data_IF_721439616937
#
_entry.id   IF_721439616937
#
_cell.length_a   1.000
_cell.length_b   1.000
_cell.length_c   1.000
_cell.angle_alpha   90.00
_cell.angle_beta   90.00
_cell.angle_gamma   90.00
#
_symmetry.space_group_name_H-M   'P 1'
#
loop_
_entity.id
_entity.type
_entity.pdbx_description
1 polymer ?
#
# COMPACT_ATOMS: atom_id res chain seq x y z
N UNK A 1 -16.00 27.41 14.66
CA UNK A 1 -15.09 27.93 15.11
C UNK A 1 -14.05 28.52 13.87
N UNK A 2 -14.10 30.33 14.03
CA UNK A 2 -14.17 31.19 13.41
C UNK A 2 -12.53 31.42 12.29
N UNK A 3 -12.65 30.52 10.97
CA UNK A 3 -11.22 30.58 10.33
C UNK A 3 -10.82 32.11 10.32
N UNK A 4 -11.52 33.42 10.75
CA UNK A 4 -11.16 34.53 10.69
C UNK A 4 -10.26 34.83 11.89
N UNK A 5 -10.26 33.88 13.01
CA UNK A 5 -9.40 34.46 14.02
C UNK A 5 -7.80 34.22 13.87
N UNK A 6 -7.66 32.94 13.08
CA UNK A 6 -6.42 32.82 13.03
C UNK A 6 -5.58 33.30 11.49
N UNK A 7 -4.98 34.33 11.02
CA UNK A 7 -4.46 34.82 10.05
C UNK A 7 -3.68 33.55 9.40
N UNK A 8 -2.82 32.98 10.31
CA UNK A 8 -1.84 32.33 9.86
C UNK A 8 -2.70 30.64 9.48
N UNK A 9 -3.61 30.36 9.80
CA UNK A 9 -4.38 29.18 9.46
C UNK A 9 -4.81 29.58 8.53
N UNK A 10 -5.75 30.29 8.11
CA UNK A 10 -6.10 30.89 6.96
C UNK A 10 -5.32 30.50 5.29
N UNK A 11 -4.30 31.54 6.01
CA UNK A 11 -3.46 31.34 4.84
C UNK A 11 -2.43 30.29 4.63
N UNK A 12 -2.28 29.41 5.41
CA UNK A 12 -1.86 27.98 4.95
C UNK A 12 -2.89 27.23 4.36
N UNK A 13 -4.32 27.46 4.80
CA UNK A 13 -5.55 26.46 4.22
C UNK A 13 -5.96 26.99 2.51
N UNK A 14 -5.65 28.32 2.57
CA UNK A 14 -5.72 29.01 1.13
C UNK A 14 -4.39 28.49 0.13
N UNK A 15 -3.55 28.53 0.84
CA UNK A 15 -2.17 28.02 -0.17
C UNK A 15 -2.40 26.54 -0.78
N UNK A 16 -2.64 25.54 0.57
CA UNK A 16 -2.99 24.22 0.25
C UNK A 16 -4.10 24.30 -0.34
N UNK A 17 -5.23 24.75 -0.51
CA UNK A 17 -6.56 24.49 -1.42
C UNK A 17 -6.37 24.86 -2.47
N UNK A 18 -5.96 26.47 -3.05
CA UNK A 18 -5.49 26.94 -4.10
C UNK A 18 -4.72 25.92 -5.07
N UNK A 19 -3.36 25.77 -4.28
CA UNK A 19 -2.32 24.82 -4.77
C UNK A 19 -2.89 23.46 -5.49
N UNK A 20 -3.77 22.64 -4.56
CA UNK A 20 -4.36 21.29 -5.05
C UNK A 20 -5.35 21.80 -6.12
N UNK A 21 -6.52 22.90 -5.90
CA UNK A 21 -7.03 23.29 -7.33
C UNK A 21 -6.78 23.31 -8.49
N UNK A 22 -5.56 24.45 -8.62
CA UNK A 22 -4.99 24.56 -9.71
C UNK A 22 -4.34 22.73 -10.03
N UNK A 23 -3.63 22.22 -9.91
CA UNK A 23 -3.59 21.04 -10.19
C UNK A 23 -4.95 19.96 -10.44
N UNK A 24 -5.67 20.30 -9.80
CA UNK A 24 -6.84 19.46 -10.13
C UNK A 24 -7.77 19.70 -11.68
N UNK A 25 -7.69 21.32 -11.67
CA UNK A 25 -8.11 22.18 -13.09
C UNK A 25 -6.94 21.50 -14.30
N UNK A 26 -5.55 21.14 -13.76
CA UNK A 26 -5.07 20.83 -15.11
C UNK A 26 -5.01 19.50 -15.27
N UNK A 27 -5.65 18.48 -14.42
CA UNK A 27 -5.52 17.36 -14.32
C UNK A 27 -6.67 17.14 -15.40
N UNK A 28 -7.81 18.35 -15.51
CA UNK A 28 -9.03 18.06 -16.34
C UNK A 28 -8.90 18.39 -17.87
N UNK A 29 -8.08 19.19 -17.72
CA UNK A 29 -7.45 20.01 -19.52
C UNK A 29 -7.72 21.30 -19.08
N UNK A 30 -7.53 22.25 -18.21
CA UNK A 30 -7.27 23.76 -18.07
C UNK A 30 -6.72 24.17 -18.91
N UNK A 31 -5.79 23.71 -19.60
CA UNK A 31 -4.90 24.30 -20.30
C UNK A 31 -3.56 24.96 -20.13
N UNK A 32 -2.93 25.61 -21.07
CA UNK A 32 -1.57 25.84 -20.82
C UNK A 32 -0.76 26.88 -19.93
N UNK A 33 -2.09 27.20 -19.38
CA UNK A 33 -1.79 28.64 -18.48
C UNK A 33 -1.82 27.29 -16.87
N UNK A 34 -2.90 26.77 -16.67
CA UNK A 34 -2.61 25.98 -15.44
C UNK A 34 -1.30 24.88 -15.60
N UNK A 35 -1.25 24.38 -16.26
CA UNK A 35 -0.13 23.41 -16.78
C UNK A 35 0.84 23.52 -16.48
N UNK A 36 1.35 24.98 -16.72
CA UNK A 36 3.24 25.48 -16.38
C UNK A 36 3.08 25.51 -14.95
N UNK A 37 1.76 25.87 -14.14
CA UNK A 37 1.82 26.37 -12.48
C UNK A 37 1.83 25.05 -12.18
N UNK A 38 0.88 24.22 -12.68
CA UNK A 38 0.98 22.79 -11.53
C UNK A 38 2.05 21.78 -11.81
N UNK A 39 2.67 21.83 -13.28
CA UNK A 39 4.02 21.05 -13.37
C UNK A 39 4.92 21.81 -12.26
N UNK A 40 5.00 23.05 -12.36
CA UNK A 40 6.13 23.58 -11.13
C UNK A 40 5.70 22.73 -9.57
N UNK A 41 4.27 22.98 -8.89
CA UNK A 41 4.04 22.77 -7.97
C UNK A 41 4.37 21.06 -7.92
N UNK A 42 3.67 20.53 -8.98
CA UNK A 42 3.91 19.16 -8.61
C UNK A 42 5.79 18.83 -8.38
N UNK A 43 6.49 19.47 -9.12
CA UNK A 43 7.94 19.63 -9.06
C UNK A 43 8.05 19.58 -7.90
N UNK A 44 8.03 20.56 -7.19
CA UNK A 44 8.05 20.61 -5.77
C UNK A 44 7.86 19.96 -4.97
N UNK A 45 6.42 19.50 -5.11
CA UNK A 45 5.93 18.24 -4.36
C UNK A 45 6.91 17.11 -4.37
N UNK A 46 7.31 16.47 -6.00
CA UNK A 46 8.01 15.33 -5.73
C UNK A 46 9.42 15.79 -4.75
N UNK A 47 9.94 16.82 -4.99
CA UNK A 47 11.21 17.04 -4.49
C UNK A 47 11.20 16.92 -2.78
N UNK A 48 10.03 17.20 -1.96
CA UNK A 48 9.33 17.09 -1.17
C UNK A 48 9.32 15.75 -0.53
N UNK A 49 8.81 15.19 -1.53
CA UNK A 49 8.39 13.63 -1.52
C UNK A 49 9.32 12.79 -1.11
N UNK A 50 10.69 13.26 -2.18
CA UNK A 50 11.51 12.61 -1.75
C UNK A 50 12.67 12.33 -0.64
N UNK A 51 12.81 13.88 -0.17
CA UNK A 51 13.00 14.32 1.38
C UNK A 51 12.03 13.47 2.14
N UNK A 52 10.74 13.76 2.22
CA UNK A 52 10.09 13.01 3.60
C UNK A 52 9.96 11.82 2.78
N UNK A 53 10.51 10.76 2.29
CA UNK A 53 10.90 9.27 2.19
C UNK A 53 11.94 9.67 2.57
N UNK A 54 13.37 9.99 2.50
CA UNK A 54 14.45 10.11 3.05
C UNK A 54 14.55 9.88 5.07
N UNK A 55 14.08 11.12 5.27
CA UNK A 55 13.34 11.38 6.50
C UNK A 55 12.44 10.21 7.38
N UNK A 56 11.79 9.84 6.59
CA UNK A 56 10.80 8.48 7.09
C UNK A 56 12.03 7.10 7.22
N UNK A 57 12.38 6.94 6.39
CA UNK A 57 13.83 5.94 6.22
C UNK A 57 14.85 6.22 7.35
N UNK A 58 15.48 7.13 7.80
CA UNK A 58 15.67 7.56 9.12
C UNK A 58 15.12 7.68 9.77
N UNK A 59 14.00 7.65 10.15
CA UNK A 59 12.69 7.87 11.31
C UNK A 59 12.58 5.98 11.71
N UNK A 60 12.14 5.06 10.66
CA UNK A 60 12.25 3.93 10.69
C UNK A 60 13.92 3.29 11.32
N UNK A 61 14.82 3.47 10.77
CA UNK A 61 16.32 3.21 11.15
C UNK A 61 16.41 3.40 12.76
N UNK A 62 16.21 4.97 12.98
CA UNK A 62 16.68 5.37 14.34
C UNK A 62 16.12 4.69 15.21
N UNK A 63 14.65 4.51 15.05
CA UNK A 63 13.47 3.61 16.38
C UNK A 63 14.04 2.45 16.40
N UNK A 64 14.14 1.72 15.58
CA UNK A 64 14.37 0.62 15.74
C UNK A 64 15.67 0.26 16.15
N UNK A 65 17.02 0.63 15.28
CA UNK A 65 18.15 0.54 16.07
C UNK A 65 18.51 1.39 17.47
N UNK A 66 17.48 2.36 18.26
CA UNK A 66 17.27 2.51 19.53
C UNK A 66 16.69 1.12 20.02
N UNK A 67 15.92 0.42 19.57
CA UNK A 67 14.96 -0.23 20.20
C UNK A 67 16.25 -1.35 20.19
N UNK A 68 16.92 -1.94 19.10
CA UNK A 68 18.22 -3.01 19.61
C UNK A 68 19.05 -2.68 20.39
N UNK A 69 19.83 -1.22 20.47
CA UNK A 69 20.65 -0.87 21.42
C UNK A 69 20.24 -1.53 22.48
N UNK A 70 19.11 -0.64 23.21
CA UNK A 70 18.69 -0.77 24.12
C UNK A 70 17.50 -1.94 24.57
N UNK A 71 17.72 -3.31 23.63
CA UNK A 71 17.32 -4.25 24.20
C UNK A 71 16.13 -4.71 24.61
N UNK A 72 14.81 -3.61 24.18
CA UNK A 72 13.58 -3.50 24.47
C UNK A 72 12.85 -4.51 24.31
N UNK A 73 11.28 -4.97 24.31
CA UNK A 73 10.39 -5.98 24.38
C UNK A 73 10.61 -5.93 22.68
N UNK A 74 10.43 -6.86 21.72
CA UNK A 74 10.95 -7.33 20.53
C UNK A 74 11.93 -6.81 19.61
N UNK A 75 12.89 -6.94 20.58
CA UNK A 75 13.88 -6.20 19.60
C UNK A 75 14.27 -7.01 18.35
N UNK A 76 14.44 -8.26 18.52
CA UNK A 76 14.88 -9.07 17.57
C UNK A 76 13.96 -8.89 16.06
N UNK A 77 12.91 -8.27 16.33
CA UNK A 77 12.66 -8.56 15.06
C UNK A 77 12.51 -7.21 14.54
N UNK A 78 13.03 -6.34 15.24
CA UNK A 78 13.72 -4.61 14.86
C UNK A 78 15.27 -5.14 13.97
N UNK A 79 15.66 -6.13 14.49
CA UNK A 79 16.77 -6.30 13.57
C UNK A 79 15.90 -7.14 12.09
N UNK A 80 15.44 -7.52 12.10
CA UNK A 80 14.94 -8.55 10.73
C UNK A 80 14.33 -7.21 9.88
N UNK A 81 14.22 -5.86 10.60
CA UNK A 81 13.20 -5.37 10.09
C UNK A 81 14.60 -4.40 9.25
N UNK A 82 15.16 -3.56 10.04
CA UNK A 82 16.44 -2.94 9.96
C UNK A 82 17.51 -3.96 8.57
N UNK A 83 17.71 -5.52 8.85
CA UNK A 83 18.34 -6.23 7.66
C UNK A 83 17.74 -6.24 6.66
N UNK A 84 16.56 -5.99 6.70
CA UNK A 84 15.72 -6.10 4.99
C UNK A 84 15.26 -4.47 4.32
N UNK A 85 15.86 -3.70 5.45
CA UNK A 85 16.01 -2.42 4.71
C UNK A 85 17.76 -2.01 4.18
N UNK A 86 18.57 -2.98 4.68
CA UNK A 86 19.61 -3.09 4.74
C UNK A 86 19.86 -3.72 2.95
N UNK A 87 19.04 -5.03 3.38
CA UNK A 87 19.18 -5.91 2.02
C UNK A 87 18.37 -5.14 0.64
N UNK A 88 17.21 -4.09 1.10
CA UNK A 88 16.97 -3.54 -0.29
C UNK A 88 17.73 -2.06 -0.90
N UNK A 89 18.62 -1.75 -0.02
CA UNK A 89 19.33 -0.50 -0.33
C UNK A 89 20.55 -1.59 -1.14
N UNK A 90 21.09 -2.36 -0.49
CA UNK A 90 22.56 -3.09 -1.00
C UNK A 90 21.79 -3.56 -2.24
N UNK A 91 20.69 -4.52 -2.77
CA UNK A 91 20.21 -4.96 -3.97
C UNK A 91 20.15 -3.59 -4.62
N UNK A 92 19.98 -2.74 -4.71
CA UNK A 92 19.03 -1.24 -5.51
C UNK A 92 20.65 -0.94 -5.83
N UNK A 93 22.11 -0.74 -4.89
CA UNK A 93 22.80 -0.17 -5.23
C UNK A 93 24.00 -0.68 -5.79
N UNK A 94 24.17 -2.24 -5.29
CA UNK A 94 25.66 -2.85 -5.63
C UNK A 94 25.21 -3.64 -6.49
N UNK A 95 24.14 -3.74 -7.53
CA UNK A 95 23.60 -4.58 -8.50
C UNK A 95 23.39 -3.95 -9.76
N UNK A 96 23.84 -2.90 -10.10
CA UNK A 96 23.27 -1.99 -10.91
C UNK A 96 22.90 -2.60 -12.81
N UNK A 97 22.15 -2.80 -13.38
CA UNK A 97 21.50 -2.92 -14.53
C UNK A 97 22.50 -2.21 -16.11
N UNK A 98 22.69 -3.04 -16.90
CA UNK A 98 22.92 -2.28 -18.64
C UNK A 98 21.84 -1.68 -18.89
N UNK A 99 22.24 -0.25 -18.88
CA UNK A 99 21.62 1.15 -19.55
C UNK A 99 22.00 1.55 -20.86
N UNK A 100 20.94 2.27 -21.40
CA UNK A 100 21.66 2.58 -22.93
C UNK A 100 22.95 3.09 -23.26
N UNK A 101 23.11 3.44 -21.72
CA UNK A 101 24.16 4.69 -21.92
C UNK A 101 25.70 3.84 -20.45
N UNK A 102 25.53 3.23 -19.84
CA UNK A 102 26.31 2.68 -18.96
C UNK A 102 25.52 1.63 -18.03
N UNK A 103 25.93 1.52 -17.06
CA UNK A 103 25.16 1.47 -15.81
C UNK A 103 24.06 2.49 -15.01
N UNK A 104 23.06 1.33 -14.65
CA UNK A 104 21.97 2.04 -14.39
C UNK A 104 21.28 1.94 -12.82
N UNK A 105 20.90 2.37 -11.73
CA UNK A 105 20.14 1.87 -10.91
C UNK A 105 18.75 1.32 -11.48
N UNK A 106 18.37 0.08 -10.49
CA UNK A 106 16.87 0.10 -10.65
C UNK A 106 16.15 0.67 -10.25
N UNK A 107 15.60 1.34 -11.20
CA UNK A 107 14.00 2.24 -10.92
C UNK A 107 12.49 1.70 -10.55
N UNK A 108 12.50 0.51 -10.82
CA UNK A 108 11.40 -0.25 -10.54
C UNK A 108 11.54 -1.53 -9.40
N UNK A 109 10.53 -1.35 -8.77
CA UNK A 109 10.15 -3.01 -8.34
C UNK A 109 9.99 -4.28 -9.21
N UNK A 110 10.07 -4.74 -10.69
CA UNK A 110 10.20 -4.82 -11.23
C UNK A 110 11.45 -4.65 -11.71
N UNK A 111 12.60 -4.89 -11.28
CA UNK A 111 14.05 -4.71 -11.88
C UNK A 111 14.43 -5.72 -11.28
N UNK A 112 15.26 -6.23 -11.48
CA UNK A 112 16.37 -7.50 -11.05
C UNK A 112 17.59 -6.62 -10.39
N UNK A 113 17.90 -6.06 -9.53
CA UNK A 113 17.82 -7.71 -7.98
C UNK A 113 16.62 -7.33 -6.99
N UNK A 114 15.76 -6.21 -7.14
CA UNK A 114 14.70 -5.57 -6.33
C UNK A 114 13.36 -6.88 -6.49
N UNK A 115 13.09 -6.90 -7.70
CA UNK A 115 12.43 -8.26 -7.83
C UNK A 115 12.60 -9.59 -7.20
N UNK A 116 14.21 -9.70 -7.28
CA UNK A 116 14.48 -11.17 -6.40
C UNK A 116 14.21 -10.98 -5.01
N UNK A 117 14.78 -9.53 -4.36
CA UNK A 117 14.36 -9.11 -2.75
C UNK A 117 12.86 -9.62 -2.63
N UNK A 118 12.04 -8.56 -3.75
CA UNK A 118 10.70 -9.05 -3.39
C UNK A 118 9.81 -10.30 -3.31
N UNK A 119 9.96 -11.28 -4.43
CA UNK A 119 9.44 -12.21 -4.29
C UNK A 119 10.50 -13.44 -3.44
N UNK A 120 11.40 -13.49 -2.89
CA UNK A 120 12.28 -13.68 -1.90
C UNK A 120 11.88 -13.98 -0.43
N UNK A 121 11.80 -12.20 -0.23
CA UNK A 121 11.46 -11.69 1.10
C UNK A 121 10.29 -11.51 1.13
N UNK A 122 9.33 -10.14 0.47
CA UNK A 122 8.31 -9.76 0.89
C UNK A 122 6.59 -11.09 0.62
N UNK A 123 7.17 -11.45 -0.42
CA UNK A 123 6.18 -12.22 -1.05
C UNK A 123 5.56 -13.53 -0.18
N UNK A 124 6.52 -14.28 0.40
CA UNK A 124 6.67 -15.42 1.27
C UNK A 124 6.29 -14.31 2.55
N UNK A 125 6.37 -13.55 3.15
CA UNK A 125 6.02 -12.69 4.31
C UNK A 125 4.80 -12.48 4.36
N UNK A 126 4.05 -11.61 3.09
CA UNK A 126 2.69 -11.36 2.94
C UNK A 126 1.91 -12.57 2.41
N UNK A 127 2.41 -13.53 2.12
CA UNK A 127 1.43 -14.87 2.17
C UNK A 127 1.44 -15.84 3.44
N UNK A 128 2.90 -15.28 4.42
CA UNK A 128 2.54 -16.16 6.05
C UNK A 128 1.27 -15.30 7.02
N UNK A 129 1.41 -13.96 6.39
CA UNK A 129 0.57 -12.85 7.41
C UNK A 129 -0.91 -13.36 6.52
N UNK A 130 -1.43 -13.47 5.35
CA UNK A 130 -2.81 -13.71 4.71
C UNK A 130 -2.83 -15.49 5.64
N UNK A 131 -1.91 -16.46 5.33
CA UNK A 131 -2.35 -17.68 6.07
C UNK A 131 -2.87 -17.76 6.98
N UNK A 132 -2.04 -17.23 8.11
CA UNK A 132 -2.81 -16.61 9.72
C UNK A 132 -4.61 -16.06 9.63
N UNK A 133 -4.29 -15.07 8.96
CA UNK A 133 -5.57 -14.42 8.61
C UNK A 133 -6.67 -15.72 8.59
N UNK A 134 -6.16 -16.25 7.01
CA UNK A 134 -7.23 -17.44 6.38
C UNK A 134 -7.72 -18.22 8.05
N UNK A 135 -6.54 -18.83 8.61
CA UNK A 135 -6.73 -19.79 9.75
C UNK A 135 -7.41 -19.23 11.23
N UNK A 136 -7.07 -18.21 11.23
CA UNK A 136 -8.10 -17.41 12.06
C UNK A 136 -9.16 -17.09 12.00
N UNK A 137 -9.69 -16.91 10.43
CA UNK A 137 -10.76 -16.47 10.36
C UNK A 137 -11.54 -17.98 9.95
N UNK A 138 -10.90 -19.17 9.15
CA UNK A 138 -11.74 -20.19 9.49
C UNK A 138 -11.59 -21.00 10.77
N UNK A 139 -10.64 -20.67 11.71
CA UNK A 139 -10.95 -21.05 13.10
C UNK A 139 -11.98 -20.72 13.98
N UNK A 140 -12.56 -18.83 13.47
CA UNK A 140 -13.35 -18.07 13.79
C UNK A 140 -14.83 -18.83 13.66
N UNK A 141 -14.95 -19.22 12.43
CA UNK A 141 -16.10 -19.97 11.72
C UNK A 141 -16.66 -20.82 11.91
N UNK A 142 -15.68 -22.22 12.09
CA UNK A 142 -15.83 -23.39 12.76
C UNK A 142 -16.09 -23.17 14.31
N UNK A 143 -15.40 -21.94 14.94
CA UNK A 143 -15.97 -21.45 16.94
C UNK A 143 -17.77 -21.32 16.51
N UNK A 144 -17.97 -20.33 15.59
CA UNK A 144 -19.25 -20.10 15.32
C UNK A 144 -20.17 -21.00 15.22
N UNK A 145 -19.81 -22.31 14.01
CA UNK A 145 -19.97 -23.08 13.71
C UNK A 145 -20.71 -23.98 14.55
N UNK A 146 -19.52 -24.29 15.60
CA UNK A 146 -19.87 -25.25 17.14
C UNK A 146 -20.99 -24.61 17.87
N UNK A 147 -21.07 -22.79 17.71
CA UNK A 147 -22.21 -22.64 18.55
C UNK A 147 -23.78 -22.40 17.97
N UNK A 148 -23.65 -23.36 16.73
CA UNK A 148 -24.94 -23.57 16.17
C UNK A 148 -25.61 -22.22 15.19
N UNK A 149 -24.89 -21.34 14.52
CA UNK A 149 -24.96 -20.30 14.15
C UNK A 149 -24.91 -20.72 12.20
N UNK A 150 -26.14 -20.60 11.95
CA UNK A 150 -26.48 -21.16 10.80
C UNK A 150 -25.88 -20.25 9.71
N UNK A 151 -25.39 -19.38 9.99
CA UNK A 151 -24.59 -18.43 8.59
C UNK A 151 -23.48 -18.94 8.53
N UNK A 152 -22.73 -19.12 10.26
CA UNK A 152 -21.04 -19.52 9.44
C UNK A 152 -21.40 -20.85 8.99
N UNK A 153 -22.71 -21.85 9.21
CA UNK A 153 -22.48 -23.04 8.13
C UNK A 153 -22.12 -22.54 6.34
N UNK A 154 -22.76 -21.63 6.41
CA UNK A 154 -22.86 -21.52 5.06
C UNK A 154 -21.65 -20.89 4.78
N UNK A 155 -21.02 -20.20 5.10
CA UNK A 155 -19.49 -19.85 5.21
C UNK A 155 -18.28 -20.39 4.80
N UNK A 156 -18.61 -22.18 6.05
CA UNK A 156 -17.56 -22.59 6.28
C UNK A 156 -17.58 -23.78 4.63
N UNK A 157 -19.03 -23.99 4.69
CA UNK A 157 -19.42 -25.20 3.78
C UNK A 157 -18.96 -24.29 2.16
N UNK A 158 -19.26 -23.11 1.82
CA UNK A 158 -18.65 -22.77 0.40
C UNK A 158 -16.92 -22.31 0.70
N UNK A 159 -16.53 -22.39 1.33
CA UNK A 159 -15.05 -22.22 1.81
C UNK A 159 -14.65 -23.18 1.94
N UNK A 160 -15.50 -24.60 2.14
CA UNK A 160 -14.35 -25.91 2.02
C UNK A 160 -14.87 -26.09 0.31
N UNK A 161 -15.99 -26.13 -0.33
CA UNK A 161 -16.40 -26.28 -1.63
C UNK A 161 -15.05 -25.42 -2.52
N UNK A 162 -14.74 -24.24 -2.32
CA UNK A 162 -13.89 -23.19 -3.02
C UNK A 162 -12.28 -24.03 -2.93
N UNK A 163 -12.35 -24.45 -1.40
CA UNK A 163 -10.82 -24.96 -1.64
C UNK A 163 -10.76 -26.30 -2.08
N UNK A 164 -11.44 -27.08 -1.72
CA UNK A 164 -11.58 -28.65 -2.48
C UNK A 164 -11.54 -28.36 -4.35
N UNK A 165 -12.31 -27.41 -4.95
CA UNK A 165 -12.67 -26.81 -6.34
C UNK A 165 -10.82 -26.61 -7.04
N UNK A 166 -10.32 -25.79 -6.00
CA UNK A 166 -8.75 -25.45 -6.63
C UNK A 166 -7.50 -26.95 -6.54
N UNK A 167 -8.16 -27.98 -5.93
CA UNK A 167 -6.94 -28.95 -5.67
C UNK A 167 -6.50 -29.61 -6.78
N UNK A 168 -5.56 -29.49 -7.86
CA UNK A 168 -4.75 -30.08 -8.68
C UNK A 168 -5.52 -30.75 -9.32
N UNK A 169 -6.40 -32.22 -9.06
CA UNK A 169 -6.66 -33.43 -9.63
C UNK A 169 -8.50 -33.16 -9.66
N UNK A 170 -8.36 -31.88 -9.01
CA UNK A 170 -10.16 -31.24 -9.20
C UNK A 170 -10.10 -30.29 -10.16
N UNK A 171 -9.36 -29.38 -10.23
CA UNK A 171 -9.40 -28.82 -11.08
C UNK A 171 -9.05 -28.97 -12.76
N UNK A 172 -8.93 -29.84 -12.84
CA UNK A 172 -8.43 -30.41 -14.20
C UNK A 172 -9.58 -31.62 -14.83
N UNK A 173 -10.62 -31.31 -13.96
CA UNK A 173 -11.84 -31.75 -14.62
C UNK A 173 -12.59 -30.65 -15.31
N UNK A 174 -13.38 -31.38 -16.27
CA UNK A 174 -13.43 -30.63 -17.48
C UNK A 174 -14.49 -29.26 -17.32
N UNK A 175 -15.68 -30.19 -16.40
CA UNK A 175 -16.13 -28.73 -15.72
C UNK A 175 -16.05 -27.95 -14.52
N UNK A 176 -15.30 -28.37 -13.97
CA UNK A 176 -14.48 -27.78 -12.79
C UNK A 176 -13.49 -26.69 -13.11
N UNK A 177 -12.78 -27.25 -13.68
CA UNK A 177 -11.35 -26.12 -13.94
C UNK A 177 -11.92 -24.75 -15.02
N UNK A 178 -12.83 -24.84 -16.27
CA UNK A 178 -13.15 -23.76 -16.36
C UNK A 178 -14.12 -22.99 -15.51
N UNK A 179 -14.88 -23.57 -14.56
CA UNK A 179 -15.52 -22.72 -13.56
C UNK A 179 -14.76 -22.05 -12.44
N UNK A 180 -13.93 -23.01 -11.85
CA UNK A 180 -13.14 -22.01 -10.73
C UNK A 180 -11.86 -20.93 -11.75
N UNK A 181 -11.44 -21.19 -12.87
CA UNK A 181 -10.89 -20.42 -13.46
C UNK A 181 -11.44 -18.69 -14.10
N UNK A 182 -13.06 -18.98 -14.29
CA UNK A 182 -13.84 -18.27 -14.18
C UNK A 182 -14.18 -17.52 -12.60
N UNK A 183 -14.51 -18.08 -12.18
CA UNK A 183 -14.31 -17.21 -10.33
C UNK A 183 -13.13 -16.54 -10.06
N UNK A 184 -12.13 -17.14 -10.78
CA UNK A 184 -10.67 -16.36 -9.92
C UNK A 184 -10.42 -14.98 -11.13
N UNK A 185 -10.96 -15.16 -12.46
CA UNK A 185 -10.61 -13.88 -13.20
C UNK A 185 -11.49 -12.90 -13.32
N UNK A 186 -12.64 -13.44 -12.78
CA UNK A 186 -13.42 -12.34 -12.79
C UNK A 186 -14.36 -12.53 -11.09
N UNK A 187 -14.62 -12.80 -10.45
CA UNK A 187 -15.21 -12.87 -9.01
C UNK A 187 -14.12 -12.36 -7.75
N UNK A 188 -13.19 -13.12 -7.51
CA UNK A 188 -11.59 -12.84 -7.08
C UNK A 188 -11.25 -11.78 -7.25
N UNK A 189 -10.63 -11.72 -8.63
CA UNK A 189 -9.94 -10.27 -9.41
C UNK A 189 -10.87 -9.03 -8.98
N UNK A 190 -12.29 -9.14 -9.07
CA UNK A 190 -13.19 -8.63 -8.90
C UNK A 190 -13.06 -8.00 -7.59
N UNK A 191 -13.11 -8.77 -6.70
CA UNK A 191 -12.93 -8.24 -5.18
C UNK A 191 -11.66 -7.67 -4.96
N UNK A 192 -10.52 -7.99 -5.70
CA UNK A 192 -9.19 -7.13 -5.32
C UNK A 192 -9.12 -6.06 -5.92
N UNK A 193 -9.70 -6.04 -7.00
CA UNK A 193 -9.68 -4.53 -7.76
C UNK A 193 -11.25 -3.66 -6.85
N UNK A 194 -11.78 -4.30 -6.49
CA UNK A 194 -12.78 -3.55 -5.22
C UNK A 194 -11.77 -2.92 -4.04
N UNK A 195 -11.07 -3.68 -3.85
CA UNK A 195 -10.18 -3.20 -2.43
C UNK A 195 -9.61 -2.14 -2.64
N UNK A 196 -8.56 -2.64 -3.98
CA UNK A 196 -7.86 -1.11 -4.40
C UNK A 196 -8.58 0.12 -4.78
N UNK A 197 -9.85 0.21 -5.74
CA UNK A 197 -10.35 1.28 -5.79
C UNK A 197 -11.22 1.85 -4.74
N UNK A 198 -11.43 1.07 -3.60
CA UNK A 198 -11.77 1.30 -2.41
C UNK A 198 -11.09 2.23 -1.52
N UNK A 199 -9.42 1.14 -1.34
CA UNK A 199 -8.40 2.27 -1.16
C UNK A 199 -8.01 3.49 -1.55
N UNK A 200 -8.17 3.80 -2.87
CA UNK A 200 -7.87 4.69 -3.57
C UNK A 200 -8.92 6.12 -3.43
N UNK A 201 -10.23 5.53 -3.17
CA UNK A 201 -11.33 6.12 -2.75
C UNK A 201 -10.89 7.06 -1.59
N UNK A 202 -10.52 6.41 -0.39
CA UNK A 202 -10.80 6.84 0.65
C UNK A 202 -9.41 7.37 0.99
N UNK A 203 -7.84 7.38 -0.15
CA UNK A 203 -7.35 8.52 0.01
C UNK A 203 -7.62 9.77 -0.99
N UNK A 204 -8.31 9.65 -1.74
CA UNK A 204 -9.22 11.11 -2.73
C UNK A 204 -9.79 11.40 -1.93
N UNK A 205 -10.55 10.58 -0.78
CA UNK A 205 -11.72 11.24 0.06
C UNK A 205 -10.90 12.63 1.19
N UNK A 206 -9.41 11.49 1.82
CA UNK A 206 -8.63 12.31 2.75
C UNK A 206 -8.23 13.51 2.37
N UNK A 207 -7.57 13.45 0.83
CA UNK A 207 -6.87 14.50 -0.13
C UNK A 207 -8.29 15.56 -0.12
N UNK A 208 -9.41 15.23 -0.69
CA UNK A 208 -10.50 16.95 -0.55
C UNK A 208 -10.86 17.10 0.76
N UNK A 209 -10.49 16.38 1.77
CA UNK A 209 -10.69 16.98 3.27
C UNK A 209 -9.66 17.54 3.61
N UNK A 210 -8.36 17.52 3.30
CA UNK A 210 -7.25 18.33 3.28
C UNK A 210 -7.34 19.74 2.78
N UNK A 211 -7.91 19.40 1.22
CA UNK A 211 -7.90 20.99 0.44
C UNK A 211 -9.22 21.93 0.58
N UNK A 212 -9.99 20.95 1.47
CA UNK A 212 -11.29 21.77 2.30
C UNK A 212 -10.87 22.42 3.36
N UNK A 213 -9.58 21.93 3.79
CA UNK A 213 -9.50 22.46 5.37
C UNK A 213 -10.02 21.84 6.81
N UNK A 214 -10.65 20.54 6.22
CA UNK A 214 -11.32 19.96 7.38
C UNK A 214 -10.59 19.33 8.27
N UNK A 215 -9.24 18.63 7.37
CA UNK A 215 -7.73 18.21 8.30
C UNK A 215 -6.86 18.62 7.68
N UNK A 216 -6.29 19.15 8.76
CA UNK A 216 -5.34 20.53 8.94
C UNK A 216 -4.06 19.77 9.42
N UNK A 217 -3.42 18.66 9.25
CA UNK A 217 -1.78 17.84 9.91
C UNK A 217 -0.96 18.60 9.81
N UNK A 218 -0.82 19.73 8.63
CA UNK A 218 0.34 21.05 9.23
C UNK A 218 0.28 21.48 10.09
N UNK A 219 -1.30 21.84 10.63
CA UNK A 219 -1.42 23.36 11.51
C UNK A 219 -1.06 22.08 12.56
N UNK A 220 -0.34 21.77 13.10
CA UNK A 220 -0.06 21.10 14.48
C UNK A 220 -0.08 22.46 15.85
N UNK A 221 -0.98 22.24 16.95
CA UNK A 221 -1.54 22.84 17.90
C UNK A 221 -0.15 24.08 18.42
#
# INVERSE_FOLDING_TARGET
MSLLRDPKRLVALLIAGVAGLIVLIDFVGGGPAFNRVAMVLVEWAAIITALALLLGIFSVIGSHLGRVRRKQADWPYSLVLLLGVLTMIVAGIFFPLPGRTGWMLPATLAEEPIRVVFRTVYEPLASSLLALLAFFSLSAALRALQRGNREALVVVLVAALVLIAQLPPVATLPAVGPTVQWLNDFVVLAGARGLLIGAAIGAFVAGVRLLLGFDTPYLDR
#
